data_IF_634488699091
#
_entry.id   IF_634488699091
#
_cell.length_a   1.000
_cell.length_b   1.000
_cell.length_c   1.000
_cell.angle_alpha   90.00
_cell.angle_beta   90.00
_cell.angle_gamma   90.00
#
_symmetry.space_group_name_H-M   'P 1'
#
loop_
_entity.id
_entity.type
_entity.pdbx_description
1 polymer ?
#
# COMPACT_ATOMS: atom_id res chain seq x y z
N UNK A 1 6.27 38.40 17.09
CA UNK A 1 5.17 36.86 17.00
C UNK A 1 5.53 36.39 15.69
N UNK A 2 6.44 35.45 15.82
CA UNK A 2 6.11 34.40 14.24
C UNK A 2 4.62 33.60 14.04
N UNK A 3 3.75 34.10 13.21
CA UNK A 3 2.58 33.43 13.24
C UNK A 3 3.20 31.33 12.79
N UNK A 4 2.71 30.43 13.55
CA UNK A 4 2.38 28.99 13.76
C UNK A 4 2.23 28.59 12.05
N UNK A 5 2.78 27.64 11.56
CA UNK A 5 1.90 27.04 10.28
C UNK A 5 1.18 26.26 10.69
N UNK A 6 0.08 26.42 9.83
CA UNK A 6 -1.16 25.66 9.97
C UNK A 6 -1.14 24.49 9.48
N UNK A 7 -1.88 23.64 9.87
CA UNK A 7 -1.82 22.00 9.08
C UNK A 7 -2.17 21.92 7.74
N UNK A 8 -1.61 20.94 7.68
CA UNK A 8 -1.57 20.67 5.61
C UNK A 8 -2.60 20.47 5.06
N UNK A 9 -3.76 19.69 5.72
CA UNK A 9 -4.93 19.90 5.44
C UNK A 9 -5.77 21.54 4.91
N UNK A 10 -5.46 22.07 5.83
CA UNK A 10 -6.21 23.90 5.17
C UNK A 10 -5.88 24.38 4.72
N UNK A 11 -4.51 24.13 4.25
CA UNK A 11 -4.22 24.34 2.86
C UNK A 11 -4.10 24.16 1.61
N UNK A 12 -4.52 22.83 1.61
CA UNK A 12 -5.47 22.69 0.21
C UNK A 12 -6.50 22.61 0.13
N UNK A 13 -7.58 23.25 1.05
CA UNK A 13 -8.85 23.77 0.37
C UNK A 13 -9.01 25.38 0.29
N UNK A 14 -7.89 26.08 0.89
CA UNK A 14 -7.56 27.40 0.55
C UNK A 14 -6.97 27.80 -0.76
N UNK A 15 -6.69 27.02 -1.33
CA UNK A 15 -5.95 26.54 -2.86
C UNK A 15 -7.41 26.49 -3.82
N UNK A 16 -7.78 25.54 -3.36
CA UNK A 16 -9.41 25.65 -4.47
C UNK A 16 -10.23 26.45 -4.21
N UNK A 17 -10.47 27.01 -2.61
CA UNK A 17 -11.02 28.77 -2.58
C UNK A 17 -10.53 29.78 -3.26
N UNK A 18 -9.17 29.92 -3.42
CA UNK A 18 -8.50 30.98 -4.52
C UNK A 18 -9.30 30.78 -5.84
N UNK A 19 -9.47 29.55 -6.19
CA UNK A 19 -9.48 29.11 -7.58
C UNK A 19 -10.97 29.49 -8.34
N UNK A 20 -12.04 29.76 -7.45
CA UNK A 20 -13.00 30.41 -7.19
C UNK A 20 -13.43 31.74 -7.89
N UNK A 21 -12.19 32.41 -8.35
CA UNK A 21 -12.32 33.54 -8.82
C UNK A 21 -11.72 33.84 -10.44
N UNK A 22 -11.55 32.23 -10.45
CA UNK A 22 -10.91 32.26 -12.44
C UNK A 22 -12.16 31.89 -12.96
N UNK A 23 -12.35 32.70 -13.92
CA UNK A 23 -13.58 32.73 -15.09
C UNK A 23 -14.12 30.97 -15.73
N UNK A 24 -14.99 30.35 -15.76
CA UNK A 24 -15.42 29.28 -16.05
C UNK A 24 -15.18 28.41 -17.35
N UNK A 25 -15.00 29.07 -17.91
CA UNK A 25 -13.90 28.51 -19.25
C UNK A 25 -12.65 28.41 -18.59
N UNK A 26 -11.71 28.48 -17.97
CA UNK A 26 -10.32 28.64 -17.12
C UNK A 26 -10.09 27.10 -16.63
N UNK A 27 -11.00 26.80 -15.54
CA UNK A 27 -11.51 25.97 -14.82
C UNK A 27 -11.82 24.68 -15.71
N UNK A 28 -12.60 24.73 -16.58
CA UNK A 28 -13.19 23.10 -17.49
C UNK A 28 -12.29 23.39 -18.13
N UNK A 29 -11.46 23.84 -18.95
CA UNK A 29 -10.26 23.78 -19.69
C UNK A 29 -8.91 22.93 -18.98
N UNK A 30 -8.96 23.36 -17.63
CA UNK A 30 -7.67 22.76 -16.69
C UNK A 30 -7.94 21.54 -16.62
N UNK A 31 -9.13 21.27 -16.23
CA UNK A 31 -10.03 19.90 -15.72
C UNK A 31 -9.61 18.89 -17.14
N UNK A 32 -9.75 19.54 -18.30
CA UNK A 32 -10.14 19.06 -19.45
C UNK A 32 -9.15 17.96 -19.92
N UNK A 33 -7.39 19.16 -19.27
CA UNK A 33 -6.41 19.03 -19.63
C UNK A 33 -5.99 17.63 -18.84
N UNK A 34 -6.47 17.85 -17.72
CA UNK A 34 -6.27 16.68 -16.48
C UNK A 34 -6.93 15.58 -16.92
N UNK A 35 -7.47 15.08 -17.13
CA UNK A 35 -8.51 13.73 -18.49
C UNK A 35 -7.55 13.40 -18.75
N UNK A 36 -7.44 14.34 -20.22
CA UNK A 36 -6.84 14.18 -21.50
C UNK A 36 -5.21 13.36 -20.86
N UNK A 37 -4.89 14.33 -19.62
CA UNK A 37 -3.56 13.61 -19.34
C UNK A 37 -3.55 12.36 -18.69
N UNK A 38 -4.52 11.95 -18.09
CA UNK A 38 -4.31 10.79 -17.33
C UNK A 38 -4.91 9.43 -18.45
N UNK A 39 -5.73 9.44 -19.50
CA UNK A 39 -6.12 9.11 -20.61
C UNK A 39 -4.40 8.70 -21.28
N UNK A 40 -4.19 9.76 -21.25
CA UNK A 40 -2.84 9.23 -22.20
C UNK A 40 -1.95 8.11 -21.58
N UNK A 41 -1.92 8.52 -20.19
CA UNK A 41 -1.08 7.34 -19.56
C UNK A 41 -1.10 5.91 -19.36
N UNK A 42 -2.86 6.23 -19.52
CA UNK A 42 -3.47 4.63 -19.95
C UNK A 42 -3.28 3.84 -20.92
N UNK A 43 -3.06 4.65 -21.89
CA UNK A 43 -2.52 4.34 -23.47
C UNK A 43 -1.44 4.21 -23.75
N UNK A 44 -0.47 4.43 -22.82
CA UNK A 44 1.17 3.85 -22.82
C UNK A 44 0.84 2.33 -21.99
N UNK A 45 0.36 2.03 -20.81
CA UNK A 45 0.29 0.95 -20.24
C UNK A 45 -0.16 -0.54 -20.94
N UNK A 46 -1.03 0.11 -21.66
CA UNK A 46 -1.45 -1.18 -22.64
C UNK A 46 -0.94 -1.69 -23.65
N UNK A 47 0.28 -0.72 -24.54
CA UNK A 47 1.05 -1.35 -25.20
C UNK A 47 2.25 -1.83 -25.21
N UNK A 48 3.26 -2.37 -23.68
CA UNK A 48 3.57 -2.33 -22.65
C UNK A 48 3.82 -3.66 -22.38
N UNK A 49 2.28 -4.55 -22.42
CA UNK A 49 1.98 -5.33 -21.75
C UNK A 49 1.22 -6.77 -22.64
N UNK A 50 2.20 -6.78 -23.52
CA UNK A 50 1.65 -8.05 -24.87
C UNK A 50 2.99 -8.90 -24.95
N UNK A 51 3.41 -9.76 -23.82
CA UNK A 51 4.43 -10.76 -24.38
C UNK A 51 3.95 -11.51 -22.78
N UNK A 52 3.38 -12.39 -22.99
CA UNK A 52 3.35 -13.56 -21.69
C UNK A 52 2.11 -14.67 -22.59
N UNK A 53 2.83 -15.75 -23.12
CA UNK A 53 2.43 -16.80 -23.14
C UNK A 53 1.98 -17.71 -22.01
N UNK A 54 0.57 -18.56 -22.14
CA UNK A 54 0.40 -19.61 -21.40
C UNK A 54 1.31 -20.83 -21.40
N UNK A 55 1.33 -21.17 -20.59
CA UNK A 55 2.40 -21.99 -20.41
C UNK A 55 1.35 -23.07 -19.74
N UNK A 56 0.32 -23.85 -20.12
CA UNK A 56 -0.56 -25.08 -19.57
C UNK A 56 0.53 -26.32 -19.35
N UNK A 57 0.85 -26.49 -17.72
CA UNK A 57 1.21 -27.75 -17.39
C UNK A 57 0.41 -28.20 -16.97
N UNK A 58 -0.53 -29.17 -17.25
CA UNK A 58 -1.38 -30.28 -16.96
C UNK A 58 -0.77 -31.55 -16.43
N UNK A 59 -0.97 -31.90 -15.17
CA UNK A 59 -0.76 -32.84 -13.97
C UNK A 59 -1.57 -33.77 -13.49
N UNK A 60 -2.07 -34.43 -14.04
CA UNK A 60 -3.06 -35.75 -13.63
C UNK A 60 -2.50 -36.10 -12.75
N UNK A 61 -2.82 -36.46 -11.68
CA UNK A 61 -2.59 -36.89 -10.47
C UNK A 61 -3.77 -37.61 -10.00
N UNK A 62 -4.14 -39.07 -9.97
CA UNK A 62 -5.01 -39.99 -9.82
C UNK A 62 -4.84 -40.51 -8.63
N UNK A 63 -5.77 -40.93 -7.26
CA UNK A 63 -5.54 -40.97 -6.27
C UNK A 63 -5.78 -42.58 -6.08
N UNK A 64 -4.86 -43.31 -5.24
CA UNK A 64 -4.84 -44.69 -4.93
C UNK A 64 -5.13 -44.53 -3.44
N UNK A 65 -6.31 -45.26 -2.97
CA UNK A 65 -6.51 -45.75 -1.99
C UNK A 65 -6.17 -46.87 -1.30
N UNK A 66 -6.00 -47.16 -0.18
CA UNK A 66 -6.20 -48.23 0.20
C UNK A 66 -6.74 -48.80 1.52
N UNK A 67 -7.94 -49.12 1.50
CA UNK A 67 -8.92 -49.55 2.45
C UNK A 67 -8.12 -50.39 3.86
N UNK A 68 -8.90 -50.44 5.24
CA UNK A 68 -8.44 -49.87 6.39
C UNK A 68 -8.10 -51.09 7.16
N UNK A 69 -7.21 -51.17 8.15
CA UNK A 69 -6.84 -52.20 8.91
C UNK A 69 -7.65 -51.99 10.30
N UNK A 70 -8.32 -53.02 10.28
CA UNK A 70 -9.04 -53.30 12.13
C UNK A 70 -8.02 -53.11 13.32
N UNK A 71 -8.95 -51.58 14.27
CA UNK A 71 -8.26 -51.66 15.38
C UNK A 71 -9.45 -52.08 16.25
N UNK A 72 -8.39 -52.72 17.44
CA UNK A 72 -9.32 -53.25 18.69
C UNK A 72 -10.14 -52.26 19.58
N UNK A 73 -11.60 -52.63 20.29
CA UNK A 73 -12.04 -51.39 20.90
C UNK A 73 -11.00 -51.07 22.47
N UNK A 74 -10.47 -50.24 22.34
CA UNK A 74 -9.98 -49.99 23.57
C UNK A 74 -10.77 -48.60 24.54
N UNK A 75 -11.75 -49.12 25.53
CA UNK A 75 -12.60 -48.52 26.71
C UNK A 75 -11.58 -47.89 27.21
N UNK A 76 -11.76 -46.17 27.51
CA UNK A 76 -11.16 -45.82 28.44
C UNK A 76 -11.64 -44.29 27.70
N UNK A 77 -12.86 -43.79 27.56
CA UNK A 77 -12.69 -42.46 27.22
C UNK A 77 -12.82 -41.84 28.47
N UNK A 78 -11.57 -41.02 28.20
CA UNK A 78 -10.94 -40.08 29.33
C UNK A 78 -11.85 -38.60 28.65
N UNK A 79 -12.46 -38.10 29.64
CA UNK A 79 -12.85 -36.48 28.92
C UNK A 79 -12.01 -35.76 27.89
N UNK A 80 -12.89 -35.25 26.83
CA UNK A 80 -12.24 -34.98 25.81
C UNK A 80 -11.40 -33.48 26.35
N UNK A 81 -9.94 -33.50 26.28
CA UNK A 81 -9.50 -32.85 26.69
C UNK A 81 -9.57 -31.40 25.40
N UNK A 82 -10.34 -30.26 26.09
CA UNK A 82 -10.82 -29.48 25.63
C UNK A 82 -9.20 -28.40 25.01
N UNK A 83 -8.72 -28.89 24.27
CA UNK A 83 -7.67 -28.55 23.53
C UNK A 83 -7.85 -26.67 23.45
N UNK A 84 -8.39 -26.33 23.37
CA UNK A 84 -8.48 -24.17 23.75
C UNK A 84 -7.53 -24.00 24.99
N UNK A 85 -7.92 -24.69 26.11
CA UNK A 85 -7.31 -24.18 27.51
C UNK A 85 -5.81 -24.25 27.54
N UNK A 86 -5.08 -24.30 26.23
CA UNK A 86 -3.86 -24.40 26.39
C UNK A 86 -3.17 -23.47 24.99
N UNK A 87 -3.82 -22.88 24.20
CA UNK A 87 -3.82 -22.21 23.26
C UNK A 87 -2.68 -20.95 23.53
N UNK A 88 -1.84 -21.09 23.26
CA UNK A 88 -0.59 -20.03 23.65
C UNK A 88 -0.69 -19.11 22.55
N UNK A 89 -0.90 -17.46 22.77
CA UNK A 89 -1.33 -16.71 21.77
C UNK A 89 -0.04 -16.23 20.64
N UNK A 90 -0.37 -17.05 19.44
CA UNK A 90 0.38 -16.63 18.09
C UNK A 90 1.53 -15.25 18.79
N UNK A 91 2.91 -15.52 18.71
CA UNK A 91 3.73 -14.32 18.46
C UNK A 91 3.68 -13.31 17.62
N UNK A 92 3.31 -14.02 16.30
CA UNK A 92 3.54 -13.50 14.74
C UNK A 92 4.76 -13.72 14.32
N UNK A 93 5.13 -13.13 13.21
CA UNK A 93 6.45 -13.04 12.79
C UNK A 93 7.09 -11.40 12.61
N UNK A 94 7.85 -11.31 13.88
CA UNK A 94 8.96 -10.12 13.81
C UNK A 94 9.09 -9.50 12.19
N UNK A 95 8.78 -8.12 11.89
CA UNK A 95 9.12 -6.93 11.11
C UNK A 95 9.80 -6.92 10.46
N UNK A 96 11.17 -7.07 10.18
CA UNK A 96 12.44 -6.51 10.02
C UNK A 96 12.86 -5.41 9.10
N UNK A 97 12.84 -4.43 9.11
CA UNK A 97 12.77 -3.21 8.71
C UNK A 97 13.70 -2.10 8.73
N UNK A 98 14.62 -2.00 7.31
CA UNK A 98 15.97 -1.64 7.64
C UNK A 98 15.64 -0.26 7.20
N UNK A 99 15.09 0.93 7.57
CA UNK A 99 14.79 2.18 7.61
C UNK A 99 15.04 2.93 8.59
N UNK A 100 15.22 4.42 8.43
CA UNK A 100 15.35 5.08 9.69
C UNK A 100 14.30 5.07 10.41
N UNK A 101 13.25 5.03 10.45
CA UNK A 101 12.01 5.15 10.67
C UNK A 101 10.95 4.12 10.20
N UNK A 102 10.85 2.91 10.97
CA UNK A 102 9.16 2.47 10.58
C UNK A 102 8.04 3.00 10.44
N UNK A 103 7.78 4.11 11.15
CA UNK A 103 6.63 4.35 11.21
C UNK A 103 6.02 5.90 9.65
N UNK A 104 7.55 6.33 9.04
CA UNK A 104 7.48 7.23 8.19
C UNK A 104 7.17 6.48 6.83
N UNK A 105 8.31 5.08 6.73
CA UNK A 105 8.52 4.39 5.71
C UNK A 105 7.58 3.56 5.23
N UNK A 106 6.51 2.97 6.47
CA UNK A 106 5.98 1.58 6.14
C UNK A 106 4.12 2.73 5.50
N UNK A 107 3.62 1.76 5.06
CA UNK A 107 2.47 2.05 4.03
C UNK A 107 1.44 1.84 5.06
N UNK A 108 1.38 2.26 6.02
CA UNK A 108 0.23 2.63 7.11
C UNK A 108 -1.25 2.04 6.11
N UNK A 109 -1.23 2.76 5.15
CA UNK A 109 -2.52 3.02 4.17
C UNK A 109 -2.80 1.54 3.42
N UNK A 110 -2.23 0.62 3.68
CA UNK A 110 -2.38 -0.95 3.27
C UNK A 110 -3.29 -1.64 4.31
N UNK A 111 -3.55 -0.58 5.41
CA UNK A 111 -4.36 -1.12 6.50
C UNK A 111 -5.54 -0.70 7.12
N UNK A 112 -5.99 0.24 5.61
CA UNK A 112 -7.16 0.98 5.92
C UNK A 112 -8.66 0.55 5.37
N UNK A 113 -9.55 0.17 6.30
CA UNK A 113 -10.72 -0.88 5.51
C UNK A 113 -11.00 -0.45 4.40
N UNK A 114 -10.99 0.44 3.60
CA UNK A 114 -10.94 0.83 2.25
C UNK A 114 -10.17 0.54 1.57
N UNK A 115 -9.00 -0.07 1.41
CA UNK A 115 -7.56 -0.01 0.88
C UNK A 115 -8.04 -0.97 -0.69
N UNK A 116 -7.86 -0.90 -1.54
CA UNK A 116 -8.09 -1.54 -3.02
C UNK A 116 -6.75 -3.15 -2.80
N UNK A 117 -5.80 -2.26 -2.14
CA UNK A 117 -4.63 -3.73 -1.68
C UNK A 117 -4.31 -3.57 -0.75
N UNK A 118 -5.46 -4.54 0.56
CA UNK A 118 -5.05 -4.66 1.23
C UNK A 118 -3.76 -5.30 2.25
N UNK A 119 -2.94 -5.02 3.11
CA UNK A 119 -2.24 -5.93 3.22
C UNK A 119 -2.27 -7.46 4.16
N UNK A 120 -2.20 -8.63 3.29
CA UNK A 120 -2.12 -9.93 3.68
C UNK A 120 -2.27 -10.39 5.00
N UNK A 121 -2.38 -9.66 6.09
CA UNK A 121 -1.76 -9.87 7.47
C UNK A 121 -1.90 -8.17 8.33
N UNK A 122 -2.26 -8.83 9.87
CA UNK A 122 -2.69 -7.67 10.75
C UNK A 122 -1.14 -7.07 11.02
N UNK A 123 -1.48 -6.00 10.94
CA UNK A 123 0.02 -5.65 12.11
C UNK A 123 0.11 -5.46 13.14
N UNK A 124 0.73 -5.70 14.18
CA UNK A 124 0.57 -5.14 15.40
C UNK A 124 1.94 -4.79 15.65
N UNK A 125 2.22 -4.24 17.22
CA UNK A 125 3.51 -3.12 17.76
C UNK A 125 3.07 -4.24 19.41
N UNK A 126 4.09 -4.45 19.69
CA UNK A 126 4.14 -5.21 20.91
C UNK A 126 5.43 -5.01 21.13
N UNK A 127 5.74 -4.15 22.54
CA UNK A 127 7.45 -3.80 22.99
C UNK A 127 7.74 -2.75 22.03
N UNK A 128 7.50 -2.11 21.06
CA UNK A 128 8.29 -0.72 19.92
C UNK A 128 8.31 -2.10 18.62
N UNK A 129 7.93 -3.72 18.80
CA UNK A 129 8.56 -4.32 17.54
C UNK A 129 7.41 -4.49 16.93
N UNK A 130 7.33 -4.09 15.23
CA UNK A 130 6.48 -4.16 14.42
C UNK A 130 6.36 -5.93 14.26
N UNK A 131 4.93 -6.46 14.36
CA UNK A 131 4.99 -8.12 14.15
C UNK A 131 3.59 -8.26 13.00
N UNK A 132 3.53 -9.21 11.83
CA UNK A 132 3.00 -9.26 11.15
C UNK A 132 1.82 -10.51 11.65
N UNK A 133 0.60 -10.32 11.90
CA UNK A 133 -0.24 -11.60 11.91
C UNK A 133 -0.85 -12.39 10.89
N UNK A 134 -1.29 -13.20 10.63
CA UNK A 134 -2.24 -13.87 9.55
C UNK A 134 -3.68 -14.00 10.60
N UNK A 135 -4.42 -13.40 9.74
CA UNK A 135 -6.29 -13.61 10.06
C UNK A 135 -6.44 -14.44 10.43
N UNK A 136 -5.85 -15.55 9.56
CA UNK A 136 -6.13 -16.93 9.96
C UNK A 136 -5.13 -18.07 10.78
N UNK A 137 -4.55 -16.35 11.77
CA UNK A 137 -3.79 -17.78 12.84
C UNK A 137 -4.23 -18.52 13.67
N UNK A 138 -3.43 -19.86 13.63
CA UNK A 138 -4.04 -20.76 14.86
C UNK A 138 -3.61 -21.38 16.26
N UNK A 139 -2.68 -19.68 16.61
CA UNK A 139 -2.27 -20.03 17.75
C UNK A 139 -0.46 -20.29 17.61
N UNK A 140 -0.44 -20.07 18.60
CA UNK A 140 1.86 -19.90 18.91
C UNK A 140 1.83 -21.81 18.69
N UNK A 141 2.99 -22.25 18.34
CA UNK A 141 3.50 -23.22 18.72
C UNK A 141 4.83 -23.22 19.71
N UNK A 142 4.57 -24.03 20.91
CA UNK A 142 5.11 -24.40 22.36
C UNK A 142 6.45 -25.23 21.65
N UNK A 143 7.48 -24.05 21.86
CA UNK A 143 8.83 -25.62 22.02
C UNK A 143 9.88 -25.23 23.30
N UNK A 144 10.81 -26.08 23.14
CA UNK A 144 11.84 -26.00 24.39
C UNK A 144 12.21 -24.38 23.92
N UNK A 145 12.57 -23.93 22.85
CA UNK A 145 12.96 -22.27 22.65
C UNK A 145 12.70 -21.43 23.34
N UNK A 146 11.49 -21.70 23.64
CA UNK A 146 9.90 -20.08 23.17
C UNK A 146 9.05 -21.22 22.43
N UNK A 147 8.29 -19.72 22.15
CA UNK A 147 6.80 -20.11 21.32
C UNK A 147 7.50 -19.30 19.98
N UNK A 148 6.76 -19.96 18.98
CA UNK A 148 6.99 -19.96 17.37
C UNK A 148 6.06 -19.57 17.09
N UNK A 149 6.05 -18.55 16.02
CA UNK A 149 5.04 -18.27 15.00
C UNK A 149 3.81 -19.61 14.84
N UNK A 150 2.95 -19.52 14.03
CA UNK A 150 2.39 -20.69 13.91
C UNK A 150 2.67 -20.59 11.82
N UNK A 151 2.45 -21.79 11.49
CA UNK A 151 2.23 -21.91 9.81
C UNK A 151 2.28 -20.98 9.01
N UNK A 152 0.69 -20.63 9.60
CA UNK A 152 0.35 -19.54 9.00
C UNK A 152 0.89 -18.02 9.01
N UNK A 153 1.76 -18.07 9.97
CA UNK A 153 1.94 -16.53 10.23
C UNK A 153 3.46 -16.88 9.46
N UNK A 154 4.10 -17.82 10.20
CA UNK A 154 5.42 -18.34 8.99
C UNK A 154 5.62 -17.28 7.72
N UNK A 155 4.59 -18.03 6.57
CA UNK A 155 4.09 -17.70 5.52
C UNK A 155 4.38 -16.49 5.19
N UNK A 156 4.08 -15.64 5.99
CA UNK A 156 3.99 -14.27 5.62
C UNK A 156 4.80 -13.52 5.54
N UNK A 157 6.55 -13.64 5.63
CA UNK A 157 7.76 -13.59 5.62
C UNK A 157 7.85 -12.97 3.33
N UNK A 158 7.35 -13.63 3.28
CA UNK A 158 7.25 -13.25 1.83
C UNK A 158 6.56 -11.95 1.90
N UNK A 159 5.46 -11.85 2.36
CA UNK A 159 4.43 -10.63 1.82
C UNK A 159 5.07 -9.65 2.33
N UNK A 160 5.67 -9.77 3.55
CA UNK A 160 6.30 -8.70 4.50
C UNK A 160 7.35 -7.94 3.76
N UNK A 161 8.31 -9.09 3.30
CA UNK A 161 9.71 -8.91 2.26
C UNK A 161 9.09 -8.00 0.75
N UNK A 162 7.59 -7.81 0.24
CA UNK A 162 7.27 -7.27 -0.76
C UNK A 162 6.72 -5.91 -0.90
N UNK A 163 6.54 -6.32 0.45
CA UNK A 163 5.53 -4.69 0.90
C UNK A 163 7.03 -3.72 1.11
N UNK A 164 7.73 -4.35 1.41
CA UNK A 164 9.14 -3.56 2.07
C UNK A 164 10.00 -3.09 0.71
N UNK A 165 9.90 -4.22 -0.37
CA UNK A 165 10.91 -4.10 -0.98
C UNK A 165 9.99 -2.83 -2.17
N UNK A 166 8.96 -2.66 -1.67
CA UNK A 166 8.13 -1.76 -2.58
C UNK A 166 8.16 -0.28 -1.83
N UNK A 167 7.84 -0.23 -0.32
CA UNK A 167 8.63 0.57 0.51
C UNK A 167 9.36 1.43 -0.07
N UNK A 168 10.71 0.77 -0.26
CA UNK A 168 11.85 1.37 -0.10
C UNK A 168 12.81 2.03 -1.83
N UNK A 169 11.21 1.43 -3.21
CA UNK A 169 11.25 2.38 -4.26
C UNK A 169 11.48 3.87 -4.29
N UNK A 170 11.92 4.30 -5.47
CA UNK A 170 11.52 5.92 -5.39
C UNK A 170 10.19 5.81 -6.25
N UNK A 171 8.82 6.74 -5.77
CA UNK A 171 7.55 7.15 -5.56
C UNK A 171 6.80 7.20 -7.05
N UNK A 172 8.03 6.94 -8.15
CA UNK A 172 7.48 7.42 -9.55
C UNK A 172 8.00 6.11 -10.56
N UNK A 173 8.42 5.12 -9.20
CA UNK A 173 8.08 3.47 -9.86
C UNK A 173 6.97 2.53 -8.40
N UNK A 174 5.97 3.41 -8.04
CA UNK A 174 4.70 2.79 -7.12
C UNK A 174 3.95 3.21 -8.09
N UNK A 175 3.02 2.51 -8.53
CA UNK A 175 2.03 2.76 -9.29
C UNK A 175 0.78 3.63 -8.70
N UNK A 176 0.84 2.69 -7.45
CA UNK A 176 -0.64 2.05 -6.93
C UNK A 176 -0.39 3.57 -5.19
N UNK A 177 -1.67 4.82 -5.27
CA UNK A 177 -1.21 5.27 -4.27
C UNK A 177 -1.58 4.41 -3.32
N UNK A 178 -2.32 3.93 -2.87
CA UNK A 178 -2.11 3.44 -1.59
C UNK A 178 -0.99 2.44 -0.99
N UNK A 179 -0.23 2.29 -1.81
CA UNK A 179 1.05 1.85 -1.70
C UNK A 179 2.28 2.49 -0.97
N UNK A 180 1.89 3.86 -1.17
CA UNK A 180 3.01 4.66 -0.86
C UNK A 180 3.22 5.03 0.82
N UNK A 181 4.68 4.82 0.90
CA UNK A 181 4.61 5.25 2.70
C UNK A 181 4.68 6.87 2.61
N UNK A 182 4.43 7.53 4.07
CA UNK A 182 4.82 8.78 4.03
C UNK A 182 5.84 9.64 3.41
N UNK A 183 7.11 8.86 3.23
CA UNK A 183 8.09 9.71 3.00
C UNK A 183 7.57 9.71 1.13
N UNK A 184 7.65 8.58 0.26
CA UNK A 184 7.28 8.94 -1.12
C UNK A 184 6.16 9.86 -1.15
N UNK A 185 4.78 9.74 -0.69
CA UNK A 185 4.07 11.21 -0.27
C UNK A 185 4.76 12.08 -0.52
N UNK A 186 5.46 12.52 0.49
CA UNK A 186 6.20 13.72 0.80
C UNK A 186 6.70 14.17 -0.84
N UNK A 187 7.58 13.34 -1.20
CA UNK A 187 8.18 13.54 -2.36
C UNK A 187 7.91 13.13 -3.60
N UNK A 188 6.60 13.08 -3.97
CA UNK A 188 5.06 13.42 -4.90
C UNK A 188 4.74 14.54 -4.90
N UNK A 189 4.56 15.15 -3.69
CA UNK A 189 4.13 16.53 -3.30
C UNK A 189 5.08 17.34 -3.85
N UNK A 190 5.84 17.30 -3.53
CA UNK A 190 7.25 18.31 -3.56
C UNK A 190 7.31 18.34 -5.36
N UNK A 191 7.06 17.30 -5.90
CA UNK A 191 7.18 16.93 -7.80
C UNK A 191 6.09 17.81 -8.11
N UNK A 192 4.77 17.96 -7.50
CA UNK A 192 3.59 18.41 -7.97
C UNK A 192 3.44 19.71 -7.47
N UNK A 193 4.14 20.51 -6.58
CA UNK A 193 4.06 21.71 -6.33
C UNK A 193 4.83 22.13 -7.22
N UNK A 194 5.86 21.78 -7.28
CA UNK A 194 7.38 22.16 -8.30
C UNK A 194 6.64 22.44 -9.69
N UNK A 195 5.61 21.50 -10.30
CA UNK A 195 5.20 21.24 -11.72
C UNK A 195 4.34 22.80 -11.72
N UNK A 196 3.70 23.06 -10.70
CA UNK A 196 2.47 23.76 -10.40
C UNK A 196 2.62 25.44 -10.47
N UNK A 197 4.11 25.51 -9.89
CA UNK A 197 4.87 26.57 -10.06
C UNK A 197 5.74 26.88 -11.15
N UNK A 198 6.43 25.86 -11.69
CA UNK A 198 6.66 26.71 -13.11
C UNK A 198 5.51 26.17 -14.11
N UNK A 199 4.12 25.95 -14.35
CA UNK A 199 3.16 26.48 -14.96
C UNK A 199 2.63 27.73 -14.76
N UNK A 200 2.53 28.39 -13.27
CA UNK A 200 2.15 29.42 -12.87
C UNK A 200 2.89 30.50 -13.95
N UNK A 201 4.46 30.20 -13.32
CA UNK A 201 5.44 30.87 -13.97
C UNK A 201 5.07 31.12 -15.79
N UNK A 202 4.90 30.08 -16.39
CA UNK A 202 4.82 30.37 -17.52
C UNK A 202 3.35 31.13 -18.22
N UNK A 203 2.31 31.00 -17.57
CA UNK A 203 1.01 31.76 -17.14
C UNK A 203 1.51 33.06 -17.59
N UNK A 204 1.87 33.36 -16.04
CA UNK A 204 2.54 35.02 -16.19
C UNK A 204 3.14 35.97 -16.98
N UNK A 205 4.40 34.57 -18.03
CA UNK A 205 4.70 35.24 -18.91
C UNK A 205 4.46 35.36 -20.43
N UNK A 206 3.12 34.35 -20.24
CA UNK A 206 2.07 34.46 -21.33
C UNK A 206 1.20 35.78 -21.28
N UNK A 207 0.75 36.35 -20.33
CA UNK A 207 -0.31 37.40 -20.39
C UNK A 207 0.73 38.55 -20.13
N UNK A 208 1.93 38.80 -20.06
CA UNK A 208 3.40 39.71 -20.16
C UNK A 208 3.18 40.42 -21.43
N UNK A 209 3.39 38.98 -22.41
CA UNK A 209 3.49 39.30 -23.78
C UNK A 209 2.40 40.06 -24.25
N UNK A 210 1.02 38.92 -24.26
CA UNK A 210 -0.34 39.66 -24.71
C UNK A 210 -0.57 41.34 -24.47
N UNK A 211 -0.25 41.47 -23.09
CA UNK A 211 0.18 43.23 -23.07
C UNK A 211 0.77 43.72 -23.62
N UNK A 212 2.02 43.47 -23.77
CA UNK A 212 3.13 44.28 -24.69
C UNK A 212 2.70 44.41 -26.24
N UNK A 213 1.85 43.54 -26.73
CA UNK A 213 1.59 43.31 -28.11
C UNK A 213 0.47 44.22 -28.21
N UNK A 214 -0.50 44.37 -27.26
CA UNK A 214 -1.70 44.62 -27.81
C UNK A 214 -1.58 46.62 -27.41
N UNK A 215 -0.59 47.04 -27.18
CA UNK A 215 -0.42 48.20 -26.78
C UNK A 215 0.60 49.06 -27.87
N UNK A 216 1.18 48.58 -28.64
CA UNK A 216 1.23 49.04 -30.10
C UNK A 216 0.35 49.43 -31.39
N UNK A 217 -0.90 49.04 -31.04
CA UNK A 217 -1.91 49.11 -31.57
C UNK A 217 -2.51 50.50 -31.65
#
# INVERSE_FOLDING_TARGET
MKPSPLPISTRFFSLLAEAEGLCDGAQEEILQQLEAAEAREETLNTKAGTISQPVSTSTTFNPAVPSPLAHPPRSGTLPPRDPSRWAVPCPGIPIEWNADSFYTSYPFQLHAPNAKNCAPYDLTITSGIPKARSPHCTGGIVTLEGILPCAKCSQLTLDVKIIRDRATRPFERVHKHDDLNADQLRAKVEVVEDKVNTLKLKQGVFNLKIFYTTSEK
#
